data_IF_095361966985
#
_entry.id   IF_095361966985
#
_cell.length_a   1.000
_cell.length_b   1.000
_cell.length_c   1.000
_cell.angle_alpha   90.00
_cell.angle_beta   90.00
_cell.angle_gamma   90.00
#
_symmetry.space_group_name_H-M   'P 1'
#
loop_
_entity.id
_entity.type
_entity.pdbx_description
1 polymer ?
#
# COMPACT_ATOMS: atom_id res chain seq x y z
N UNK A 1 -30.48 50.12 -38.97
CA UNK A 1 -28.99 49.51 -39.51
C UNK A 1 -29.41 48.08 -38.86
N UNK A 2 -28.71 47.10 -40.01
CA UNK A 2 -28.82 45.30 -39.72
C UNK A 2 -29.34 44.85 -38.10
N UNK A 3 -29.86 43.86 -37.95
CA UNK A 3 -30.26 42.84 -38.45
C UNK A 3 -29.93 41.83 -37.76
N UNK A 4 -30.46 40.70 -36.95
CA UNK A 4 -30.48 39.04 -36.66
C UNK A 4 -29.93 38.24 -35.74
N UNK A 5 -31.17 37.58 -34.63
CA UNK A 5 -30.89 36.26 -34.18
C UNK A 5 -30.08 35.67 -33.53
N UNK A 6 -30.07 34.69 -32.97
CA UNK A 6 -30.36 33.88 -31.76
C UNK A 6 -28.82 33.48 -31.46
N UNK A 7 -29.09 32.16 -30.61
CA UNK A 7 -29.32 31.08 -30.39
C UNK A 7 -30.07 30.38 -28.60
N UNK A 8 -30.77 30.10 -27.62
CA UNK A 8 -31.26 29.08 -27.67
C UNK A 8 -30.30 28.67 -25.91
N UNK A 9 -30.87 27.76 -25.10
CA UNK A 9 -31.88 27.47 -24.01
C UNK A 9 -31.85 27.46 -22.86
N UNK A 10 -32.67 27.71 -21.61
CA UNK A 10 -34.29 27.10 -21.22
C UNK A 10 -34.23 25.38 -20.86
N UNK A 11 -34.19 25.24 -19.48
CA UNK A 11 -34.95 24.27 -18.62
C UNK A 11 -35.43 22.57 -18.85
N UNK A 12 -34.38 21.97 -17.96
CA UNK A 12 -35.57 21.46 -16.96
C UNK A 12 -34.52 20.47 -16.65
N UNK A 13 -35.22 20.39 -15.03
CA UNK A 13 -34.94 19.31 -13.73
C UNK A 13 -34.81 18.20 -14.48
N UNK A 14 -33.69 17.43 -13.53
CA UNK A 14 -33.72 16.16 -12.35
C UNK A 14 -33.37 16.38 -11.51
N UNK A 15 -34.74 16.13 -10.59
CA UNK A 15 -34.60 16.05 -9.28
C UNK A 15 -34.09 14.49 -8.68
N UNK A 16 -32.85 14.76 -7.48
CA UNK A 16 -32.59 13.39 -7.06
C UNK A 16 -32.44 14.05 -5.44
N UNK A 17 -32.71 13.90 -4.66
CA UNK A 17 -32.90 13.25 -3.33
C UNK A 17 -31.65 14.25 -1.87
N UNK A 18 -32.64 15.30 -1.54
CA UNK A 18 -32.03 15.77 -0.28
C UNK A 18 -31.09 15.34 0.22
N UNK A 19 -29.78 15.40 0.43
CA UNK A 19 -28.27 15.12 0.99
C UNK A 19 -28.80 16.53 2.30
N UNK A 20 -28.52 16.35 3.68
CA UNK A 20 -28.67 17.13 4.44
C UNK A 20 -27.13 17.93 4.30
N UNK A 21 -27.72 19.13 3.81
CA UNK A 21 -26.36 20.03 4.48
C UNK A 21 -25.52 19.97 5.26
N UNK A 22 -24.63 19.40 4.90
CA UNK A 22 -23.58 19.53 6.46
C UNK A 22 -23.55 20.68 6.31
N UNK A 23 -23.81 21.46 6.67
CA UNK A 23 -23.34 23.14 6.97
C UNK A 23 -22.88 23.67 8.33
N UNK A 24 -21.11 23.04 8.13
CA UNK A 24 -19.97 23.19 8.39
C UNK A 24 -19.27 24.34 7.21
N UNK A 25 -18.86 25.66 7.05
CA UNK A 25 -17.60 26.10 6.68
C UNK A 25 -16.60 25.56 6.60
N UNK A 26 -15.86 25.42 5.17
CA UNK A 26 -14.55 24.69 5.60
C UNK A 26 -13.97 25.22 6.23
N UNK A 27 -12.74 24.90 6.45
CA UNK A 27 -11.76 25.52 7.53
C UNK A 27 -10.97 25.78 6.07
N UNK A 28 -9.76 26.96 6.28
CA UNK A 28 -8.79 27.30 4.94
C UNK A 28 -8.05 26.14 4.58
N UNK A 29 -7.68 25.33 5.00
CA UNK A 29 -7.42 24.00 4.97
C UNK A 29 -7.82 23.28 3.92
N UNK A 30 -9.05 23.12 4.17
CA UNK A 30 -10.49 22.07 3.64
C UNK A 30 -10.40 22.91 2.49
N UNK A 31 -10.76 23.63 2.45
CA UNK A 31 -11.22 24.65 1.16
C UNK A 31 -9.92 24.65 -0.25
N UNK A 32 -8.75 25.13 0.45
CA UNK A 32 -7.40 24.81 -0.12
C UNK A 32 -7.41 23.35 -0.90
N UNK A 33 -7.48 22.54 -0.23
CA UNK A 33 -7.83 21.02 -0.20
C UNK A 33 -8.70 20.31 -1.36
N UNK A 34 -9.65 21.09 -1.41
CA UNK A 34 -10.62 20.94 -2.00
C UNK A 34 -10.52 21.35 -3.66
N UNK A 35 -10.12 22.76 -3.60
CA UNK A 35 -9.13 23.42 -4.77
C UNK A 35 -8.21 22.73 -4.93
N UNK A 36 -7.45 21.80 -4.66
CA UNK A 36 -6.34 21.37 -5.12
C UNK A 36 -6.85 20.02 -6.01
N UNK A 37 -8.31 19.73 -5.45
CA UNK A 37 -8.64 18.26 -5.62
C UNK A 37 -9.35 18.62 -7.53
N UNK A 38 -10.09 19.49 -7.31
CA UNK A 38 -10.56 20.20 -8.34
C UNK A 38 -9.82 20.90 -8.98
N UNK A 39 -8.17 21.24 -9.17
CA UNK A 39 -7.60 21.89 -9.78
C UNK A 39 -6.77 20.89 -10.59
N UNK A 40 -6.44 19.52 -9.94
CA UNK A 40 -5.35 18.67 -10.30
C UNK A 40 -5.45 17.84 -11.61
N UNK A 41 -4.89 18.22 -12.61
CA UNK A 41 -4.83 17.34 -14.16
C UNK A 41 -5.58 16.32 -13.84
N UNK A 42 -6.47 16.11 -14.99
CA UNK A 42 -6.79 14.75 -15.33
C UNK A 42 -5.70 13.47 -15.59
N UNK A 43 -5.51 12.41 -14.43
CA UNK A 43 -5.08 11.43 -14.23
C UNK A 43 -6.15 10.54 -15.09
N UNK A 44 -5.86 9.80 -15.87
CA UNK A 44 -6.47 8.61 -16.77
C UNK A 44 -5.22 7.61 -16.27
N UNK A 45 -5.07 6.33 -15.96
CA UNK A 45 -6.10 5.77 -15.47
C UNK A 45 -5.50 4.03 -14.13
N UNK A 46 -6.53 4.52 -12.91
CA UNK A 46 -6.43 3.85 -11.95
C UNK A 46 -7.45 3.78 -11.69
N UNK A 47 -8.33 2.26 -11.00
CA UNK A 47 -9.83 2.76 -10.73
C UNK A 47 -10.18 2.89 -9.06
N UNK A 48 -9.15 3.80 -8.63
CA UNK A 48 -9.34 4.42 -7.43
C UNK A 48 -8.52 6.15 -7.53
N UNK A 49 -9.36 6.91 -8.37
CA UNK A 49 -9.50 8.16 -8.69
C UNK A 49 -9.29 9.47 -7.83
N UNK A 50 -10.30 8.57 -6.40
CA UNK A 50 -10.71 9.27 -5.12
C UNK A 50 -11.14 8.75 -4.07
N UNK A 51 -11.46 9.30 -2.68
CA UNK A 51 -12.21 8.49 -2.07
C UNK A 51 -12.87 7.34 -2.02
N UNK A 52 -13.48 7.87 -2.49
CA UNK A 52 -15.24 7.46 -2.77
C UNK A 52 -14.83 5.96 -4.05
N UNK A 53 -13.99 6.37 -4.79
CA UNK A 53 -14.20 5.18 -5.73
C UNK A 53 -13.06 4.44 -4.85
N UNK A 54 -11.96 4.14 -4.21
CA UNK A 54 -11.54 3.43 -3.11
C UNK A 54 -12.32 2.73 -2.52
N UNK A 55 -13.28 3.76 -1.77
CA UNK A 55 -14.41 2.87 -0.79
C UNK A 55 -15.44 2.10 -1.58
N UNK A 56 -15.90 2.42 -2.36
CA UNK A 56 -16.53 1.59 -3.23
C UNK A 56 -16.29 0.03 -3.95
N UNK A 57 -15.14 0.25 -4.29
CA UNK A 57 -13.97 -0.91 -4.98
C UNK A 57 -13.72 -1.94 -3.11
N UNK A 58 -13.39 -1.34 -2.13
CA UNK A 58 -13.14 -2.26 -1.30
C UNK A 58 -14.32 -3.05 -0.53
N UNK A 59 -16.06 -1.64 -0.53
CA UNK A 59 -17.06 -2.74 0.16
C UNK A 59 -17.66 -3.70 -1.04
N UNK A 60 -17.55 -3.13 -2.49
CA UNK A 60 -18.04 -4.30 -3.92
C UNK A 60 -16.90 -5.64 -3.56
N UNK A 61 -15.92 -5.60 -3.13
CA UNK A 61 -15.27 -6.78 -2.97
C UNK A 61 -15.21 -7.33 -1.02
N UNK A 62 -16.54 -7.24 -0.55
CA UNK A 62 -16.80 -7.21 0.63
C UNK A 62 -15.82 -7.12 2.13
N UNK A 63 -15.01 -5.80 1.67
CA UNK A 63 -14.04 -5.51 2.74
C UNK A 63 -15.10 -4.55 3.54
N UNK A 64 -15.50 -4.58 4.49
CA UNK A 64 -15.76 -3.49 5.54
C UNK A 64 -15.15 -2.69 5.97
N UNK A 65 -15.13 -1.51 5.74
CA UNK A 65 -14.30 -0.35 5.84
C UNK A 65 -15.56 0.82 7.39
N UNK A 66 -15.01 0.07 8.15
CA UNK A 66 -16.38 0.18 9.66
C UNK A 66 -16.23 1.77 9.48
N UNK A 67 -17.43 2.04 9.65
CA UNK A 67 -17.53 3.72 9.84
C UNK A 67 -17.64 3.95 11.75
N UNK A 68 -16.83 4.96 11.44
CA UNK A 68 -16.09 4.68 13.52
C UNK A 68 -15.58 3.11 13.84
N UNK A 69 -15.02 2.11 13.34
CA UNK A 69 -14.22 1.18 14.71
C UNK A 69 -12.85 1.97 14.55
N UNK A 70 -12.65 2.25 15.96
CA UNK A 70 -11.64 2.57 17.08
C UNK A 70 -10.07 2.42 15.54
N UNK A 71 -10.07 1.83 14.60
CA UNK A 71 -8.96 1.58 13.91
C UNK A 71 -8.25 2.71 13.10
N UNK A 72 -8.05 3.88 13.52
CA UNK A 72 -6.31 4.79 13.12
C UNK A 72 -7.03 5.37 11.93
N UNK A 73 -8.23 5.28 11.22
CA UNK A 73 -7.58 5.83 9.46
C UNK A 73 -8.76 7.33 9.53
N UNK A 74 -8.01 8.07 9.24
CA UNK A 74 -8.64 9.12 9.27
C UNK A 74 -9.39 9.63 7.19
N UNK A 75 -10.05 10.59 7.24
CA UNK A 75 -10.70 10.90 6.26
C UNK A 75 -8.85 11.52 5.40
N UNK A 76 -8.20 12.36 6.27
CA UNK A 76 -6.66 12.73 5.39
C UNK A 76 -5.81 11.75 4.96
N UNK A 77 -5.69 10.59 6.06
CA UNK A 77 -5.45 9.20 5.97
C UNK A 77 -5.91 8.24 4.45
N UNK A 78 -7.21 8.65 4.05
CA UNK A 78 -7.78 7.62 2.64
C UNK A 78 -7.77 8.81 1.79
N UNK A 79 -7.52 10.40 1.75
CA UNK A 79 -7.42 11.19 0.71
C UNK A 79 -5.68 10.68 0.51
N UNK A 80 -4.77 10.71 1.05
CA UNK A 80 -3.09 10.61 1.25
C UNK A 80 -2.79 8.96 0.87
N UNK A 81 -3.69 8.29 0.90
CA UNK A 81 -3.06 6.56 0.13
C UNK A 81 -4.00 6.80 -1.22
N UNK A 82 -5.10 7.70 -1.31
CA UNK A 82 -5.31 7.70 -2.65
C UNK A 82 -4.29 8.48 -3.64
N UNK A 83 -3.75 8.95 -2.93
CA UNK A 83 -2.82 10.29 -3.77
C UNK A 83 -1.48 9.11 -3.88
N UNK A 84 -1.01 8.69 -2.84
CA UNK A 84 0.04 7.87 -2.76
C UNK A 84 -0.03 6.58 -3.77
N UNK A 85 -1.24 6.06 -4.00
CA UNK A 85 -1.79 4.78 -5.09
C UNK A 85 -1.86 5.86 -6.39
N UNK A 86 -1.75 6.70 -6.41
CA UNK A 86 -1.75 7.63 -7.92
C UNK A 86 -0.62 7.62 -8.31
N UNK A 87 0.12 8.41 -7.21
CA UNK A 87 1.87 8.54 -7.44
C UNK A 87 2.61 7.22 -7.49
N UNK A 88 2.46 6.05 -7.05
CA UNK A 88 3.27 4.95 -7.25
C UNK A 88 2.63 4.23 -8.77
N UNK A 89 1.62 4.31 -8.75
CA UNK A 89 1.14 4.19 -10.71
C UNK A 89 1.57 4.72 -11.69
N UNK A 90 1.85 5.99 -11.62
CA UNK A 90 2.66 6.68 -12.86
C UNK A 90 4.34 6.61 -12.03
N UNK A 91 4.75 6.44 -11.31
CA UNK A 91 5.96 6.69 -10.98
C UNK A 91 6.95 5.41 -11.13
N UNK A 92 6.08 4.14 -10.63
CA UNK A 92 6.56 3.24 -10.78
C UNK A 92 5.94 1.76 -11.47
N UNK A 93 4.92 2.52 -12.60
CA UNK A 93 4.19 1.73 -13.07
C UNK A 93 3.82 0.02 -12.64
N UNK A 94 2.98 0.55 -11.19
CA UNK A 94 2.86 -0.76 -10.77
C UNK A 94 0.90 -0.08 -10.70
N UNK A 95 0.44 -1.33 -11.03
CA UNK A 95 -1.33 -1.31 -11.14
C UNK A 95 -1.84 -1.13 -9.41
N UNK A 96 -2.28 0.74 -9.69
CA UNK A 96 -2.64 0.55 -8.20
C UNK A 96 -3.83 -0.05 -7.01
N UNK A 97 -4.55 -1.47 -7.73
CA UNK A 97 -5.03 -2.08 -6.79
C UNK A 97 -4.17 -2.84 -6.22
N UNK A 98 -2.82 -3.72 -7.17
CA UNK A 98 -1.67 -4.72 -6.57
C UNK A 98 -1.25 -3.86 -4.98
N UNK A 99 -0.77 -2.75 -5.30
CA UNK A 99 -0.49 -1.70 -3.85
C UNK A 99 -1.05 -1.96 -2.73
N UNK A 100 -2.48 -1.76 -3.24
CA UNK A 100 -3.68 -0.93 -2.24
C UNK A 100 -3.73 -2.22 -1.40
N UNK A 101 -4.23 -3.54 -2.33
CA UNK A 101 -4.72 -4.58 -1.95
C UNK A 101 -3.43 -5.24 -1.10
N UNK A 102 -2.18 -5.14 -1.50
CA UNK A 102 -0.99 -5.61 -0.95
C UNK A 102 -0.84 -4.88 0.78
N UNK A 103 -1.25 -3.43 0.83
CA UNK A 103 -1.01 -2.77 1.97
C UNK A 103 -2.28 -3.21 2.71
N UNK A 104 -3.67 -3.34 1.98
CA UNK A 104 -4.52 -3.11 3.13
C UNK A 104 -4.44 -4.50 3.58
N UNK A 105 -3.92 -5.91 2.64
CA UNK A 105 -3.91 -7.55 3.23
C UNK A 105 -2.51 -7.65 4.42
N UNK A 106 -1.33 -6.32 4.31
CA UNK A 106 -0.30 -6.19 5.31
C UNK A 106 -1.02 -5.57 6.47
N UNK A 107 -1.85 -4.59 6.39
CA UNK A 107 -2.02 -3.97 7.43
C UNK A 107 -3.42 -2.87 7.80
N UNK A 108 -4.64 -3.58 7.16
CA UNK A 108 -5.58 -2.94 6.69
C UNK A 108 -5.76 -1.64 6.77
N UNK A 109 -4.77 -0.88 5.90
CA UNK A 109 -4.26 0.63 6.12
C UNK A 109 -3.54 1.21 7.19
N UNK A 110 -3.24 0.10 8.53
CA UNK A 110 -2.67 0.84 9.62
C UNK A 110 -2.08 1.66 9.65
N UNK A 111 -1.56 2.49 9.54
CA UNK A 111 0.02 3.75 9.54
C UNK A 111 0.58 3.22 10.57
N UNK A 112 -0.25 2.83 12.17
CA UNK A 112 0.94 2.52 13.21
C UNK A 112 0.50 0.78 13.34
N UNK A 113 0.38 -0.23 12.07
CA UNK A 113 1.00 -1.38 12.39
C UNK A 113 2.23 -1.78 12.61
N UNK A 114 2.48 -2.40 13.57
CA UNK A 114 3.52 -3.24 13.52
C UNK A 114 3.79 -4.84 14.04
N UNK A 115 4.35 -5.32 13.55
CA UNK A 115 4.58 -7.14 13.69
C UNK A 115 5.38 -6.99 14.64
N UNK A 116 5.03 -7.50 15.83
CA UNK A 116 5.85 -7.78 17.22
C UNK A 116 7.11 -9.04 17.34
N UNK A 117 7.28 -9.58 15.85
CA UNK A 117 8.34 -10.93 15.28
C UNK A 117 8.84 -10.53 14.58
N UNK A 118 8.89 -9.56 12.97
CA UNK A 118 9.82 -9.48 12.02
C UNK A 118 10.34 -7.73 12.41
N UNK A 119 9.42 -7.24 13.28
CA UNK A 119 9.97 -5.59 13.24
C UNK A 119 9.40 -4.85 12.02
N UNK A 120 8.48 -5.25 11.32
CA UNK A 120 7.52 -5.00 10.09
C UNK A 120 6.61 -3.33 10.64
N UNK A 121 6.97 -2.66 9.85
CA UNK A 121 6.01 -1.14 10.05
C UNK A 121 5.29 -0.55 8.91
N UNK A 122 4.66 0.00 9.92
CA UNK A 122 3.50 0.94 8.75
C UNK A 122 2.55 0.57 7.76
N UNK A 123 1.65 0.78 6.93
CA UNK A 123 1.05 0.16 6.03
C UNK A 123 1.03 -0.92 5.17
N UNK A 124 2.81 -0.93 4.68
CA UNK A 124 3.22 -2.11 4.09
C UNK A 124 3.77 -2.86 4.71
N UNK A 125 3.70 -2.61 6.21
CA UNK A 125 4.45 -3.97 7.11
C UNK A 125 6.16 -4.03 6.40
N UNK A 126 6.72 -3.08 5.88
CA UNK A 126 7.99 -2.98 5.61
C UNK A 126 8.96 -3.11 7.01
N UNK A 127 9.99 -4.28 6.72
CA UNK A 127 10.81 -4.68 7.76
C UNK A 127 12.09 -3.79 7.73
N UNK A 128 12.70 -3.82 8.39
CA UNK A 128 14.35 -2.49 8.91
C UNK A 128 14.91 -3.40 7.59
N UNK A 129 15.56 -4.50 7.55
CA UNK A 129 16.21 -5.54 6.14
C UNK A 129 15.49 -4.77 4.93
N UNK A 130 14.08 -4.77 5.06
CA UNK A 130 13.64 -4.31 3.62
C UNK A 130 14.11 -3.19 3.27
N UNK A 131 13.51 -2.17 4.36
CA UNK A 131 13.97 -0.53 4.22
C UNK A 131 15.35 -0.48 3.56
N UNK A 132 16.56 -1.06 4.23
CA UNK A 132 18.01 -1.07 4.05
C UNK A 132 18.24 -1.34 3.03
N UNK A 133 17.33 -2.42 2.10
CA UNK A 133 17.40 -3.13 0.76
C UNK A 133 17.34 -2.05 -0.02
N UNK A 134 15.86 -1.64 -0.02
CA UNK A 134 15.39 -0.69 -0.94
C UNK A 134 16.00 0.66 -0.88
N UNK A 135 16.99 1.21 -0.20
CA UNK A 135 17.54 2.01 0.21
C UNK A 135 18.87 2.00 -0.85
N UNK A 136 19.59 0.72 -0.42
CA UNK A 136 20.63 0.13 -1.16
C UNK A 136 20.59 0.50 -2.12
N UNK A 137 19.02 -0.05 -3.17
CA UNK A 137 18.89 -0.17 -4.44
C UNK A 137 19.00 1.23 -4.92
N UNK A 138 17.92 2.41 -4.08
CA UNK A 138 17.61 3.60 -4.81
C UNK A 138 19.34 3.95 -5.09
N UNK A 139 20.15 4.25 -4.22
CA UNK A 139 21.31 4.51 -4.70
C UNK A 139 22.43 3.76 -5.43
N UNK A 140 21.91 2.72 -5.97
CA UNK A 140 22.79 2.07 -6.95
C UNK A 140 22.12 1.85 -8.44
N UNK A 141 20.86 2.16 -8.21
CA UNK A 141 20.31 2.11 -9.89
C UNK A 141 19.10 3.83 -9.63
N UNK A 142 19.87 4.12 -10.95
CA UNK A 142 19.54 5.47 -11.12
C UNK A 142 17.82 5.50 -11.66
N UNK A 143 17.46 4.49 -12.44
CA UNK A 143 16.30 4.44 -12.66
C UNK A 143 15.13 4.20 -11.45
N UNK A 144 15.20 3.47 -11.05
CA UNK A 144 14.59 3.54 -9.36
C UNK A 144 14.52 4.38 -8.64
N UNK A 145 15.23 5.38 -8.89
CA UNK A 145 16.07 6.36 -7.72
C UNK A 145 15.12 7.60 -7.97
N UNK A 146 14.86 7.71 -9.85
CA UNK A 146 13.92 9.04 -10.41
C UNK A 146 12.61 8.43 -10.67
N UNK A 147 12.32 7.12 -10.63
CA UNK A 147 10.78 6.77 -10.21
C UNK A 147 10.25 6.97 -9.01
N UNK A 148 11.46 7.09 -7.55
CA UNK A 148 11.17 7.68 -6.29
C UNK A 148 10.94 9.29 -6.50
N UNK A 149 12.05 9.42 -7.01
CA UNK A 149 11.79 11.08 -6.96
C UNK A 149 10.52 11.35 -7.87
N UNK A 150 10.05 11.02 -8.69
CA UNK A 150 8.98 11.43 -9.61
C UNK A 150 8.02 11.16 -8.59
N UNK A 151 7.64 10.03 -7.89
CA UNK A 151 6.37 9.37 -6.33
C UNK A 151 6.76 10.59 -5.47
N UNK A 152 7.70 11.44 -5.07
CA UNK A 152 7.84 12.27 -4.36
C UNK A 152 7.10 13.73 -4.67
N UNK A 153 7.54 13.86 -6.23
CA UNK A 153 7.24 14.98 -6.75
C UNK A 153 5.31 15.03 -7.03
N UNK A 154 4.91 14.04 -7.33
CA UNK A 154 3.31 14.06 -7.69
C UNK A 154 2.57 14.03 -6.22
N UNK A 155 3.26 13.78 -5.24
CA UNK A 155 2.49 14.16 -3.57
C UNK A 155 3.02 15.58 -3.59
N UNK A 156 3.67 16.50 -4.30
CA UNK A 156 4.25 17.51 -4.13
C UNK A 156 5.15 18.13 -2.81
N UNK A 157 6.02 16.62 -2.86
CA UNK A 157 7.23 16.13 -1.65
C UNK A 157 8.91 16.08 -2.08
N UNK A 158 9.28 16.15 -1.42
CA UNK A 158 10.94 15.82 -2.23
C UNK A 158 10.98 14.46 -1.57
N UNK A 159 12.39 13.77 -2.38
CA UNK A 159 12.42 12.45 -1.73
C UNK A 159 13.08 12.65 -0.32
N UNK A 160 12.61 12.02 0.66
CA UNK A 160 13.96 12.45 1.65
C UNK A 160 15.27 12.19 2.08
N UNK A 161 15.76 13.61 3.08
CA UNK A 161 17.46 13.14 2.66
C UNK A 161 17.68 11.99 3.56
N UNK A 162 16.96 11.76 4.53
CA UNK A 162 17.31 10.42 5.60
C UNK A 162 15.89 9.63 6.15
N UNK A 163 15.90 8.63 5.70
CA UNK A 163 14.56 7.79 6.56
C UNK A 163 15.21 7.35 8.40
N UNK A 164 13.91 7.67 8.68
CA UNK A 164 14.19 7.03 10.40
C UNK A 164 13.76 5.73 10.42
N UNK A 165 13.86 4.89 10.40
CA UNK A 165 13.69 3.68 10.46
C UNK A 165 12.69 3.12 12.12
N UNK A 166 12.41 4.24 13.06
CA UNK A 166 11.74 4.23 14.09
C UNK A 166 12.78 3.60 15.09
N UNK A 167 13.99 3.53 15.60
CA UNK A 167 14.67 3.02 16.22
C UNK A 167 14.32 2.89 17.79
N UNK A 168 13.77 3.54 18.62
CA UNK A 168 13.34 3.96 19.63
C UNK A 168 11.82 3.14 19.78
N UNK A 169 11.19 3.10 18.58
CA UNK A 169 9.81 2.10 18.77
C UNK A 169 10.44 0.63 19.09
N UNK A 170 11.04 0.01 17.92
CA UNK A 170 11.85 -0.93 18.09
C UNK A 170 12.64 -1.41 19.28
N UNK A 171 13.37 -0.57 20.42
CA UNK A 171 13.92 -0.71 21.33
C UNK A 171 12.25 -0.89 22.84
N UNK A 172 11.34 -0.39 22.64
CA UNK A 172 9.95 -0.11 23.21
C UNK A 172 9.56 -1.36 22.84
N UNK A 173 9.32 -1.75 21.58
CA UNK A 173 8.85 -3.16 21.37
C UNK A 173 9.94 -4.36 22.14
N UNK A 174 10.98 -4.28 22.02
CA UNK A 174 11.69 -5.64 23.04
C UNK A 174 11.78 -5.31 23.95
N UNK A 175 11.59 -4.64 24.82
CA UNK A 175 11.31 -4.02 26.56
C UNK A 175 10.02 -5.19 26.66
N UNK A 176 8.85 -4.87 25.80
CA UNK A 176 7.46 -4.86 26.04
C UNK A 176 7.88 -6.44 25.67
N UNK A 177 8.01 -7.32 24.95
CA UNK A 177 8.24 -8.61 24.87
C UNK A 177 9.22 -9.36 26.12
N UNK A 178 10.10 -8.26 26.58
CA UNK A 178 10.70 -9.08 27.84
C UNK A 178 9.90 -9.08 29.01
N UNK A 179 9.69 -7.94 28.92
CA UNK A 179 8.24 -8.13 30.38
C UNK A 179 7.29 -8.89 30.11
N UNK A 180 6.90 -9.25 29.00
CA UNK A 180 6.02 -10.42 28.77
C UNK A 180 6.65 -11.60 29.00
N UNK A 181 7.77 -12.10 28.74
CA UNK A 181 8.31 -13.46 29.09
C UNK A 181 9.07 -13.41 30.60
N UNK A 182 9.38 -12.11 31.44
CA UNK A 182 9.37 -12.03 32.52
C UNK A 182 8.13 -12.35 33.15
N UNK A 183 6.77 -12.58 33.00
CA UNK A 183 5.29 -12.22 33.32
C UNK A 183 5.06 -11.00 34.09
N UNK A 184 6.02 -10.10 34.10
CA UNK A 184 5.73 -8.65 34.86
C UNK A 184 4.72 -8.51 34.78
N UNK A 185 3.80 -7.60 35.69
CA UNK A 185 3.05 -6.99 36.20
C UNK A 185 2.05 -6.25 34.94
N UNK A 186 0.89 -6.95 34.51
CA UNK A 186 0.03 -6.14 33.06
C UNK A 186 0.26 -4.67 33.09
N UNK A 187 0.00 -3.88 34.20
CA UNK A 187 0.02 -2.40 34.30
C UNK A 187 1.68 -1.55 33.96
N UNK A 188 2.89 -2.45 33.81
CA UNK A 188 3.77 -2.28 33.51
C UNK A 188 3.87 -2.07 32.03
N UNK A 189 3.33 -3.14 31.37
CA UNK A 189 3.33 -3.77 30.15
C UNK A 189 2.18 -2.55 29.54
N UNK A 190 1.30 -2.53 29.93
CA UNK A 190 0.15 -1.68 29.29
C UNK A 190 0.74 -0.38 29.43
N UNK A 191 1.45 0.56 30.31
CA UNK A 191 1.99 2.02 29.97
C UNK A 191 3.42 2.18 28.91
N UNK A 192 4.16 0.84 29.22
CA UNK A 192 4.80 0.64 27.98
C UNK A 192 4.31 0.65 26.37
N UNK A 193 3.34 -0.06 26.53
CA UNK A 193 2.64 -0.15 25.34
C UNK A 193 1.74 1.17 25.13
N UNK A 194 1.57 1.95 25.57
CA UNK A 194 0.96 3.03 25.54
C UNK A 194 1.86 4.24 25.45
N UNK A 195 3.00 4.54 25.93
CA UNK A 195 4.22 5.21 25.58
C UNK A 195 4.92 4.95 23.69
N UNK A 196 4.66 3.39 23.79
CA UNK A 196 5.15 3.44 22.07
C UNK A 196 3.95 3.42 21.39
N UNK A 197 2.61 3.69 21.76
CA UNK A 197 1.59 3.78 20.77
C UNK A 197 1.55 5.37 20.42
N UNK A 198 1.70 6.34 21.86
CA UNK A 198 1.99 7.56 21.46
C UNK A 198 3.10 8.15 20.74
N UNK A 199 4.22 7.39 20.72
CA UNK A 199 5.83 7.19 20.33
C UNK A 199 5.24 7.05 18.38
N UNK A 200 4.69 6.02 17.63
CA UNK A 200 4.63 6.16 16.84
C UNK A 200 3.12 7.25 16.47
N UNK A 201 2.23 7.42 17.19
CA UNK A 201 1.25 8.80 16.29
C UNK A 201 2.04 9.98 16.09
N UNK A 202 3.14 10.49 17.64
CA UNK A 202 3.88 11.64 17.13
C UNK A 202 4.14 11.36 16.05
N UNK A 203 5.12 10.71 15.63
CA UNK A 203 6.05 10.99 13.58
C UNK A 203 5.04 10.35 12.75
N UNK A 204 3.88 9.89 12.61
CA UNK A 204 2.75 9.55 11.45
C UNK A 204 2.75 10.36 10.38
N UNK A 205 3.29 11.71 10.94
CA UNK A 205 2.68 12.45 9.93
C UNK A 205 4.79 13.52 9.31
N UNK A 206 5.59 12.94 9.93
CA UNK A 206 6.73 13.25 9.55
C UNK A 206 7.36 12.90 7.98
N UNK A 207 7.71 13.41 7.38
CA UNK A 207 8.29 12.92 6.24
C UNK A 207 9.57 11.69 6.13
N UNK A 208 9.67 10.68 5.61
CA UNK A 208 11.17 10.22 5.69
C UNK A 208 10.57 9.09 7.24
N UNK A 209 9.76 9.38 7.94
CA UNK A 209 9.75 8.42 9.23
C UNK A 209 8.68 6.87 8.39
N UNK A 210 9.10 5.86 9.04
CA UNK A 210 8.64 4.61 8.55
C UNK A 210 7.29 4.61 8.89
N UNK A 211 6.44 4.66 9.85
CA UNK A 211 5.26 5.32 10.16
C UNK A 211 4.43 6.49 9.13
N UNK A 212 5.07 7.04 8.69
CA UNK A 212 4.45 8.04 7.65
C UNK A 212 3.82 7.21 6.75
N UNK A 213 2.59 7.85 6.56
CA UNK A 213 1.67 6.37 5.19
C UNK A 213 2.56 6.61 4.07
N UNK A 214 2.24 7.68 3.44
CA UNK A 214 3.12 7.92 2.14
C UNK A 214 4.82 7.57 2.01
N UNK A 215 5.26 8.06 3.28
CA UNK A 215 6.74 7.23 2.80
C UNK A 215 6.92 5.63 3.20
N UNK A 216 5.51 5.29 3.52
CA UNK A 216 6.10 3.39 3.95
C UNK A 216 5.05 3.14 2.70
N UNK A 217 3.96 3.84 2.29
CA UNK A 217 3.68 3.47 1.00
C UNK A 217 4.72 3.59 -0.50
N UNK A 218 5.35 4.62 -0.63
CA UNK A 218 6.33 4.38 -1.52
C UNK A 218 7.36 3.45 -1.29
N UNK A 219 7.84 3.73 -0.14
CA UNK A 219 9.15 2.27 0.22
C UNK A 219 8.28 1.14 0.12
N UNK A 220 6.76 0.39 -0.15
CA UNK A 220 6.45 -0.81 -0.50
C UNK A 220 6.28 -1.12 -2.14
N UNK A 221 5.75 -0.04 -2.81
CA UNK A 221 5.95 0.39 -3.70
C UNK A 221 7.26 0.21 -4.55
N UNK A 222 8.55 1.10 -4.39
CA UNK A 222 9.37 1.09 -4.70
C UNK A 222 10.35 -0.37 -4.22
N UNK A 223 10.09 -1.12 -3.39
CA UNK A 223 10.13 -2.26 -3.40
C UNK A 223 9.44 -3.62 -4.07
N UNK A 224 8.10 -3.76 -3.81
CA UNK A 224 7.44 -4.37 -4.93
C UNK A 224 7.67 -4.16 -6.65
N UNK A 225 8.40 -3.19 -7.09
CA UNK A 225 8.72 -2.72 -8.65
C UNK A 225 10.11 -3.11 -8.81
N UNK A 226 10.92 -3.21 -7.82
CA UNK A 226 12.39 -3.68 -7.95
C UNK A 226 12.29 -5.26 -7.89
N UNK A 227 11.41 -6.07 -7.26
CA UNK A 227 11.12 -7.05 -6.98
C UNK A 227 10.59 -7.75 -8.54
N UNK A 228 9.55 -7.11 -9.30
CA UNK A 228 8.78 -7.00 -10.65
C UNK A 228 9.71 -6.79 -11.50
N UNK A 229 10.45 -5.54 -11.58
CA UNK A 229 11.04 -5.71 -12.76
C UNK A 229 12.39 -5.66 -13.11
N UNK A 230 12.61 -6.02 -11.63
CA UNK A 230 14.63 -6.03 -11.97
C UNK A 230 14.90 -7.82 -11.84
N UNK A 231 14.25 -8.10 -10.26
CA UNK A 231 14.82 -9.40 -9.84
C UNK A 231 13.96 -10.90 -10.22
N UNK A 232 12.63 -10.54 -11.00
CA UNK A 232 11.62 -11.18 -11.24
C UNK A 232 11.23 -11.01 -13.20
N UNK A 233 11.79 -10.33 -13.45
CA UNK A 233 11.94 -9.74 -15.06
C UNK A 233 12.16 -11.09 -15.72
N UNK A 234 12.17 -12.36 -15.99
CA UNK A 234 11.69 -13.39 -16.64
C UNK A 234 10.28 -13.62 -16.23
N UNK A 235 9.38 -13.65 -15.80
CA UNK A 235 7.98 -13.25 -15.54
C UNK A 235 7.46 -12.76 -16.26
N UNK A 236 7.00 -13.06 -18.23
CA UNK A 236 6.81 -12.10 -18.78
C UNK A 236 5.16 -11.73 -19.06
N UNK A 237 4.28 -12.26 -18.68
CA UNK A 237 2.65 -11.90 -18.30
C UNK A 237 2.19 -11.26 -16.85
N UNK A 238 2.29 -9.80 -17.15
CA UNK A 238 2.05 -8.65 -15.87
C UNK A 238 1.09 -9.16 -14.81
N UNK A 239 0.27 -10.08 -14.81
CA UNK A 239 -0.63 -10.68 -14.37
C UNK A 239 0.33 -11.99 -13.00
N UNK A 240 0.65 -12.05 -13.93
CA UNK A 240 1.79 -13.27 -13.21
C UNK A 240 2.77 -12.55 -12.31
N UNK A 241 3.18 -11.95 -12.84
CA UNK A 241 4.67 -11.14 -12.57
C UNK A 241 4.45 -10.52 -11.48
N UNK A 242 3.15 -9.59 -11.09
CA UNK A 242 2.57 -8.76 -10.05
C UNK A 242 2.50 -9.83 -8.30
N UNK A 243 1.87 -10.98 -9.06
CA UNK A 243 1.49 -11.89 -8.14
C UNK A 243 2.85 -13.11 -7.60
N UNK A 244 3.66 -13.00 -8.60
CA UNK A 244 4.77 -13.57 -7.85
C UNK A 244 6.20 -12.31 -7.27
N UNK A 245 5.59 -10.81 -7.64
CA UNK A 245 6.21 -10.17 -6.85
C UNK A 245 5.70 -10.28 -5.71
N UNK A 246 4.28 -10.13 -5.41
CA UNK A 246 4.04 -10.18 -4.27
C UNK A 246 4.08 -11.36 -2.76
N UNK A 247 4.30 -12.63 -3.78
CA UNK A 247 4.57 -13.54 -3.36
C UNK A 247 6.26 -13.12 -2.32
N UNK A 248 7.26 -12.76 -3.30
CA UNK A 248 8.37 -12.38 -3.10
C UNK A 248 8.27 -11.42 -1.88
N UNK A 249 6.83 -10.56 -2.51
CA UNK A 249 7.33 -9.33 -1.08
C UNK A 249 7.14 -9.54 0.52
N UNK A 250 6.29 -11.02 0.80
CA UNK A 250 5.85 -11.46 1.85
C UNK A 250 7.05 -12.75 2.13
N UNK A 251 7.17 -13.84 1.41
CA UNK A 251 8.27 -15.06 1.50
C UNK A 251 9.75 -14.70 1.25
N UNK A 252 10.34 -13.71 0.63
CA UNK A 252 11.45 -13.28 -0.01
C UNK A 252 11.56 -13.67 -1.24
N UNK A 253 12.58 -13.05 -2.29
CA UNK A 253 13.19 -13.16 -3.64
C UNK A 253 13.01 -14.68 -2.98
N UNK A 254 13.99 -15.75 -2.85
CA UNK A 254 14.45 -17.47 -2.79
C UNK A 254 13.30 -18.48 -3.03
N UNK A 255 11.90 -17.75 -2.12
CA UNK A 255 10.87 -18.40 -2.34
C UNK A 255 10.76 -18.43 -3.85
N UNK A 256 10.53 -17.31 -4.73
CA UNK A 256 9.75 -16.93 -6.06
C UNK A 256 10.88 -17.41 -6.80
N UNK A 257 12.08 -17.81 -6.70
CA UNK A 257 13.53 -18.40 -7.46
C UNK A 257 12.73 -19.76 -7.35
N UNK A 258 12.61 -20.39 -6.05
CA UNK A 258 12.34 -21.70 -5.82
C UNK A 258 11.20 -22.21 -6.67
N UNK A 259 10.15 -21.28 -6.54
CA UNK A 259 8.64 -21.82 -7.35
C UNK A 259 9.39 -21.28 -8.91
N UNK A 260 9.36 -20.39 -9.53
CA UNK A 260 10.45 -20.52 -10.88
C UNK A 260 11.07 -22.17 -11.33
N UNK A 261 12.06 -22.12 -10.62
CA UNK A 261 13.31 -22.53 -11.44
C UNK A 261 13.16 -24.25 -10.35
N UNK A 262 13.16 -24.21 -9.23
CA UNK A 262 12.65 -25.82 -8.68
C UNK A 262 11.17 -26.13 -8.90
N UNK A 263 10.70 -25.89 -8.70
CA UNK A 263 8.95 -26.30 -8.68
C UNK A 263 8.65 -26.21 -10.51
N UNK A 264 8.54 -25.38 -11.02
CA UNK A 264 8.52 -25.07 -12.66
C UNK A 264 9.76 -25.84 -13.40
N UNK A 265 11.06 -25.67 -12.85
CA UNK A 265 11.88 -26.12 -13.97
C UNK A 265 12.75 -24.64 -14.70
N UNK A 266 11.99 -24.09 -14.40
CA UNK A 266 12.67 -23.07 -15.18
C UNK A 266 11.69 -21.34 -15.42
N UNK A 267 11.76 -21.08 -15.96
CA UNK A 267 11.22 -18.97 -16.29
C UNK A 267 10.40 -19.69 -17.55
N UNK A 268 10.66 -20.39 -18.53
CA UNK A 268 9.98 -20.94 -19.85
C UNK A 268 8.85 -21.79 -19.19
N UNK A 269 8.79 -22.80 -18.27
CA UNK A 269 8.05 -23.83 -17.83
C UNK A 269 6.95 -22.75 -17.05
N UNK A 270 7.16 -22.02 -16.15
CA UNK A 270 6.91 -21.18 -15.26
C UNK A 270 5.31 -20.18 -16.06
N UNK A 271 6.10 -19.66 -17.01
CA UNK A 271 5.54 -18.49 -17.53
C UNK A 271 4.55 -19.51 -18.61
N UNK A 272 4.34 -20.77 -18.91
CA UNK A 272 2.96 -21.43 -19.73
C UNK A 272 2.24 -21.90 -18.57
N UNK A 273 2.70 -22.07 -17.24
CA UNK A 273 1.55 -22.01 -16.26
C UNK A 273 0.04 -20.98 -16.07
N UNK A 274 -0.79 -21.43 -15.72
CA UNK A 274 -1.94 -20.68 -15.46
C UNK A 274 -1.70 -20.00 -13.76
N UNK A 275 -1.99 -18.53 -13.39
CA UNK A 275 -1.81 -18.62 -12.37
C UNK A 275 -2.62 -19.32 -10.90
N UNK A 276 -4.00 -20.17 -11.24
CA UNK A 276 -3.88 -20.91 -10.58
C UNK A 276 -3.46 -22.26 -10.14
N UNK A 277 -2.74 -22.29 -11.43
CA UNK A 277 -1.37 -23.56 -11.51
C UNK A 277 -0.18 -23.42 -10.55
N UNK A 278 0.29 -21.80 -10.55
CA UNK A 278 1.41 -21.45 -10.24
C UNK A 278 0.74 -21.60 -8.68
N UNK A 279 0.28 -20.74 -8.20
CA UNK A 279 -0.55 -20.45 -6.22
C UNK A 279 -1.96 -21.34 -6.22
N UNK A 280 -1.22 -23.08 -6.18
CA UNK A 280 -1.94 -23.46 -5.93
C UNK A 280 -1.10 -24.70 -4.54
N UNK A 281 -1.98 -25.02 -3.85
CA UNK A 281 -1.92 -26.16 -3.00
C UNK A 281 -0.51 -27.08 -3.14
N UNK A 282 -0.74 -27.76 -4.60
CA UNK A 282 -0.11 -28.47 -4.79
C UNK A 282 1.36 -27.94 -5.22
N UNK A 283 1.90 -26.61 -5.79
CA UNK A 283 2.75 -26.09 -5.85
C UNK A 283 3.27 -25.47 -4.52
N UNK A 284 2.44 -25.14 -3.85
CA UNK A 284 3.21 -24.64 -2.16
C UNK A 284 3.65 -25.86 -1.93
N UNK A 285 3.32 -26.76 -1.40
CA UNK A 285 3.82 -28.15 -1.14
C UNK A 285 5.22 -28.59 -1.44
N UNK A 286 5.29 -28.33 -3.21
CA UNK A 286 6.02 -28.75 -3.55
C UNK A 286 7.76 -27.91 -3.04
N UNK A 287 7.31 -26.89 -2.23
CA UNK A 287 8.14 -25.72 -2.08
C UNK A 287 9.26 -26.02 -0.50
N UNK A 288 8.69 -27.05 -0.10
CA UNK A 288 9.38 -27.38 1.49
C UNK A 288 8.83 -26.55 2.45
N UNK A 289 8.04 -25.87 2.12
CA UNK A 289 6.89 -24.98 3.39
C UNK A 289 6.32 -26.30 4.41
N UNK A 290 6.32 -25.28 5.71
CA UNK A 290 5.39 -25.80 6.93
C UNK A 290 4.03 -25.56 6.25
N UNK A 291 2.65 -26.14 6.29
CA UNK A 291 1.75 -26.47 6.24
C UNK A 291 1.04 -24.54 6.67
N UNK A 292 1.66 -23.95 7.58
CA UNK A 292 0.99 -22.55 8.27
C UNK A 292 1.93 -21.65 7.04
N UNK A 293 2.79 -21.79 6.62
CA UNK A 293 3.64 -20.51 5.49
C UNK A 293 2.93 -21.03 4.13
N UNK A 294 2.79 -22.53 3.93
CA UNK A 294 1.99 -22.18 2.68
C UNK A 294 0.69 -21.95 2.64
N UNK A 295 -0.10 -21.78 3.64
CA UNK A 295 -1.56 -21.32 4.12
C UNK A 295 -0.93 -19.53 3.72
N UNK A 296 -0.04 -19.33 4.48
CA UNK A 296 0.48 -18.01 4.18
C UNK A 296 0.62 -16.93 3.03
N UNK A 297 1.31 -17.88 2.44
CA UNK A 297 1.25 -17.41 0.97
C UNK A 297 0.59 -17.43 0.15
N UNK A 298 -0.69 -18.91 -0.05
CA UNK A 298 -1.84 -18.37 -0.83
C UNK A 298 -2.68 -17.78 0.41
N UNK A 299 -3.05 -17.67 1.01
CA UNK A 299 -4.04 -16.34 1.18
C UNK A 299 -2.91 -15.29 1.25
N UNK A 300 -2.27 -14.62 1.22
CA UNK A 300 -1.98 -13.61 0.85
C UNK A 300 -1.54 -13.02 -0.72
N UNK A 301 -1.32 -14.33 -1.93
CA UNK A 301 -1.30 -13.95 -2.91
C UNK A 301 -2.36 -14.08 -3.92
N UNK A 302 -3.66 -15.16 -3.15
CA UNK A 302 -5.17 -15.09 -3.62
C UNK A 302 -6.12 -13.72 -2.99
N UNK A 303 -5.59 -13.59 -2.13
CA UNK A 303 -5.97 -12.24 -1.54
C UNK A 303 -5.93 -10.86 -2.20
N UNK A 304 -4.84 -10.67 -2.45
CA UNK A 304 -4.42 -9.81 -3.55
C UNK A 304 -4.98 -9.67 -4.78
N UNK A 305 -4.69 -11.21 -5.64
CA UNK A 305 -5.61 -11.29 -6.93
C UNK A 305 -7.52 -11.11 -6.38
N UNK A 306 -7.87 -11.65 -5.83
CA UNK A 306 -9.05 -11.32 -5.46
C UNK A 306 -9.58 -9.64 -5.36
N UNK A 307 -8.92 -8.75 -4.23
CA UNK A 307 -9.14 -7.79 -4.30
C UNK A 307 -8.68 -6.84 -5.33
N UNK A 308 -7.30 -7.16 -6.14
CA UNK A 308 -7.60 -6.57 -7.43
C UNK A 308 -8.04 -7.01 -8.45
N UNK A 309 -8.74 -7.81 -8.79
CA UNK A 309 -9.96 -8.51 -10.00
C UNK A 309 -10.46 -7.74 -10.32
N UNK A 310 -10.64 -7.19 -12.06
CA UNK A 310 -11.18 -5.95 -12.51
C UNK A 310 -9.83 -4.96 -12.81
N UNK A 311 -8.48 -5.33 -12.48
CA UNK A 311 -7.90 -4.74 -12.97
C UNK A 311 -7.29 -5.21 -14.56
#
# INVERSE_FOLDING_TARGET
MQVIFAFLWLCLAATAAEYPALSRKLSPAEAELLQEILNAPRVDSGPFKDREALVAHFVAQGVRLSPGSQSGLTNADIRNLALAARAAAKAFRIPPAIVLCLTFRESSFNPLATAWTTTAKGIGQMTNPAVLETLSRLRSDPALLAAAEDYARELGARLPESLEGAQKVDTLTRDIQLLRQAKADPAIIAEKEKERRELIRSRKYEAGHIYNLQTNFGLAAAYLSDLRYRRLKEVEDEQKAWLTAVAAYNQGIGYANRLIYHVFAGAGNYNLQTVDRIFSKESAARLGLSRERQKELLDEVLSVRRCSARW
#
